data_IF_121804663839
#
_entry.id   IF_121804663839
#
_cell.length_a   1.000
_cell.length_b   1.000
_cell.length_c   1.000
_cell.angle_alpha   90.00
_cell.angle_beta   90.00
_cell.angle_gamma   90.00
#
_symmetry.space_group_name_H-M   'P 1'
#
loop_
_entity.id
_entity.type
_entity.pdbx_description
1 polymer ?
#
# COMPACT_ATOMS: atom_id res chain seq x y z
N UNK A 1 -37.26 11.30 -2.21
CA UNK A 1 -36.08 11.26 -2.62
C UNK A 1 -35.81 10.68 -4.02
N UNK A 2 -34.92 11.36 -5.31
CA UNK A 2 -34.93 10.43 -6.44
C UNK A 2 -33.60 9.81 -6.45
N UNK A 3 -33.55 8.28 -7.69
CA UNK A 3 -32.41 7.77 -7.67
C UNK A 3 -30.65 9.24 -8.23
N UNK A 4 -31.74 9.79 -9.03
CA UNK A 4 -30.33 10.80 -9.30
C UNK A 4 -29.72 11.62 -8.43
N UNK A 5 -30.14 11.92 -6.97
CA UNK A 5 -29.48 12.34 -6.42
C UNK A 5 -28.61 11.91 -5.54
N UNK A 6 -28.41 10.00 -5.81
CA UNK A 6 -27.41 9.53 -4.98
C UNK A 6 -26.24 9.06 -6.10
N UNK A 7 -26.63 9.46 -7.42
CA UNK A 7 -25.02 9.26 -8.60
C UNK A 7 -24.19 9.88 -8.07
N UNK A 8 -23.71 11.07 -7.59
CA UNK A 8 -22.67 11.22 -6.77
C UNK A 8 -21.81 10.45 -6.03
N UNK A 9 -22.22 9.79 -5.30
CA UNK A 9 -22.12 9.26 -3.82
C UNK A 9 -21.57 7.72 -4.73
N UNK A 10 -22.00 7.05 -5.54
CA UNK A 10 -22.12 5.97 -6.27
C UNK A 10 -20.64 6.16 -6.98
N UNK A 11 -20.55 7.82 -7.72
CA UNK A 11 -18.97 7.72 -8.43
C UNK A 11 -18.13 7.82 -7.50
N UNK A 12 -18.49 8.44 -6.14
CA UNK A 12 -17.05 8.60 -5.11
C UNK A 12 -17.00 7.32 -4.30
N UNK A 13 -17.82 6.26 -4.53
CA UNK A 13 -17.65 5.07 -4.03
C UNK A 13 -16.99 4.00 -4.84
N UNK A 14 -17.28 4.65 -6.46
CA UNK A 14 -16.30 3.70 -7.52
C UNK A 14 -15.44 3.93 -7.62
N UNK A 15 -14.68 5.47 -7.66
CA UNK A 15 -13.36 5.75 -8.13
C UNK A 15 -12.49 5.46 -6.89
N UNK A 16 -13.11 6.01 -5.31
CA UNK A 16 -12.00 5.18 -3.85
C UNK A 16 -12.07 3.22 -3.92
N UNK A 17 -12.98 2.69 -4.55
CA UNK A 17 -12.88 1.30 -4.72
C UNK A 17 -11.90 0.94 -5.94
N UNK A 18 -11.68 1.67 -6.89
CA UNK A 18 -10.59 1.48 -8.07
C UNK A 18 -9.08 1.97 -7.15
N UNK A 19 -9.07 2.76 -6.30
CA UNK A 19 -8.05 3.53 -5.59
C UNK A 19 -7.49 2.41 -4.37
N UNK A 20 -8.14 1.87 -3.72
CA UNK A 20 -8.35 0.88 -2.97
C UNK A 20 -7.74 -0.70 -3.07
N UNK A 21 -7.61 -0.76 -4.43
CA UNK A 21 -6.91 -2.00 -4.84
C UNK A 21 -5.82 -1.65 -5.36
N UNK A 22 -5.07 -0.53 -5.26
CA UNK A 22 -3.81 -0.18 -6.18
C UNK A 22 -2.76 -0.17 -4.94
N UNK A 23 -3.48 0.71 -3.72
CA UNK A 23 -2.81 0.92 -2.09
C UNK A 23 -2.96 -0.37 -1.60
N UNK A 24 -3.37 -1.53 -1.66
CA UNK A 24 -3.59 -2.71 -1.48
C UNK A 24 -2.31 -3.48 -1.91
N UNK A 25 -2.30 -3.36 -2.95
CA UNK A 25 -0.93 -4.12 -4.02
C UNK A 25 0.06 -3.49 -3.32
N UNK A 26 0.27 -2.27 -3.33
CA UNK A 26 1.63 -1.86 -2.76
C UNK A 26 1.85 -2.03 -1.08
N UNK A 27 0.85 -1.87 -0.92
CA UNK A 27 1.19 -2.42 0.94
C UNK A 27 1.95 -3.61 0.55
N UNK A 28 0.56 -4.98 -0.25
CA UNK A 28 1.44 -6.12 0.11
C UNK A 28 2.98 -6.22 -0.52
N UNK A 29 3.30 -5.57 -1.44
CA UNK A 29 4.93 -5.09 -2.09
C UNK A 29 5.29 -4.87 -0.77
N UNK A 30 5.09 -4.28 0.12
CA UNK A 30 6.12 -3.16 0.78
C UNK A 30 6.16 -4.34 2.25
N UNK A 31 4.97 -5.27 2.60
CA UNK A 31 5.18 -6.31 3.37
C UNK A 31 6.03 -7.92 3.04
N UNK A 32 5.74 -7.83 1.47
CA UNK A 32 6.46 -8.93 1.05
C UNK A 32 8.11 -8.79 0.76
N UNK A 33 8.68 -7.47 0.79
CA UNK A 33 9.97 -7.00 0.91
C UNK A 33 10.85 -7.29 1.63
N UNK A 34 9.70 -6.86 3.23
CA UNK A 34 10.30 -7.34 4.66
C UNK A 34 10.31 -8.38 4.77
N UNK A 35 9.21 -9.31 4.54
CA UNK A 35 9.11 -10.89 4.45
C UNK A 35 10.62 -11.71 4.18
N UNK A 36 10.89 -11.10 3.08
CA UNK A 36 12.02 -11.97 2.02
C UNK A 36 13.24 -11.02 2.47
N UNK A 37 13.48 -10.13 3.15
CA UNK A 37 14.75 -9.79 4.27
C UNK A 37 15.22 -10.62 5.39
N UNK A 38 16.09 -11.71 4.84
CA UNK A 38 16.77 -12.58 5.35
C UNK A 38 17.93 -12.34 6.49
N UNK A 39 17.42 -12.25 7.95
CA UNK A 39 18.67 -12.40 8.66
C UNK A 39 20.35 -12.39 8.27
N UNK A 40 20.75 -11.29 8.23
CA UNK A 40 22.14 -10.67 7.80
C UNK A 40 22.58 -10.14 6.69
N UNK A 41 21.45 -9.73 5.99
CA UNK A 41 20.80 -8.80 4.72
C UNK A 41 21.66 -7.53 5.30
N UNK A 42 22.00 -7.16 4.81
CA UNK A 42 22.81 -5.51 4.67
C UNK A 42 21.57 -4.71 4.05
N UNK A 43 21.35 -4.03 5.34
CA UNK A 43 20.01 -2.90 4.94
C UNK A 43 21.02 -1.32 5.23
N UNK A 44 20.82 -0.55 3.93
CA UNK A 44 21.36 1.08 4.19
C UNK A 44 19.86 1.89 4.56
N UNK A 45 20.06 1.88 5.30
CA UNK A 45 18.93 2.96 6.15
C UNK A 45 19.38 4.41 5.43
N UNK A 46 17.74 5.56 5.51
CA UNK A 46 18.04 6.71 5.00
C UNK A 46 18.52 7.60 5.45
N UNK A 47 19.12 7.67 7.09
CA UNK A 47 20.10 8.22 7.45
C UNK A 47 21.56 7.70 7.10
N UNK A 48 21.98 6.97 6.07
CA UNK A 48 23.29 6.49 5.90
C UNK A 48 23.59 5.23 6.57
N UNK A 49 23.00 4.91 7.76
CA UNK A 49 23.54 3.87 8.50
C UNK A 49 23.50 2.28 7.83
N UNK A 50 24.44 1.57 7.48
CA UNK A 50 24.20 -0.02 7.46
C UNK A 50 24.33 -1.01 8.44
N UNK A 51 22.79 -1.58 8.55
CA UNK A 51 22.94 -2.68 9.68
C UNK A 51 22.99 -3.76 8.84
N UNK A 52 22.94 -5.09 10.23
CA UNK A 52 22.30 -6.41 9.52
C UNK A 52 20.81 -6.43 10.02
N UNK A 53 19.96 -7.30 9.14
CA UNK A 53 18.90 -7.68 9.55
C UNK A 53 18.88 -9.13 10.90
N UNK A 54 18.34 -8.60 12.04
CA UNK A 54 19.06 -9.54 12.69
C UNK A 54 18.09 -10.63 12.85
#
# INVERSE_FOLDING_TARGET
MSLVSLLPFILIIGAMFLMTRSAKKKQQAATNMRSEMQPGSGVRTIGGMYALVK
#
